data_IF_525826185475
#
_entry.id   IF_525826185475
#
_cell.length_a   1.000
_cell.length_b   1.000
_cell.length_c   1.000
_cell.angle_alpha   90.00
_cell.angle_beta   90.00
_cell.angle_gamma   90.00
#
_symmetry.space_group_name_H-M   'P 1'
#
loop_
_entity.id
_entity.type
_entity.pdbx_description
1 polymer ?
#
# COMPACT_ATOMS: atom_id res chain seq x y z
N UNK A 1 -38.04 14.51 -22.91
CA UNK A 1 -36.96 13.24 -22.47
C UNK A 1 -36.17 12.84 -23.05
N UNK A 2 -34.80 13.60 -22.91
CA UNK A 2 -34.00 12.75 -23.02
C UNK A 2 -32.69 12.49 -22.32
N UNK A 3 -32.62 11.19 -22.77
CA UNK A 3 -31.72 10.19 -21.81
C UNK A 3 -30.06 10.46 -21.39
N UNK A 4 -30.09 11.57 -20.69
CA UNK A 4 -28.33 11.40 -20.22
C UNK A 4 -28.13 10.02 -19.87
N UNK A 5 -27.38 9.32 -20.48
CA UNK A 5 -26.65 8.36 -20.27
C UNK A 5 -25.43 8.58 -19.12
N UNK A 6 -25.99 8.14 -18.05
CA UNK A 6 -25.01 9.25 -17.21
C UNK A 6 -23.84 8.06 -16.38
N UNK A 7 -23.54 7.13 -17.69
CA UNK A 7 -22.54 5.53 -17.14
C UNK A 7 -21.28 6.23 -17.35
N UNK A 8 -20.70 7.94 -17.34
CA UNK A 8 -19.73 8.33 -16.53
C UNK A 8 -19.24 7.86 -15.77
N UNK A 9 -18.74 6.89 -14.97
CA UNK A 9 -18.22 5.65 -14.24
C UNK A 9 -16.89 6.75 -13.68
N UNK A 10 -17.16 7.87 -12.49
CA UNK A 10 -16.02 8.66 -12.31
C UNK A 10 -14.99 7.86 -11.51
N UNK A 11 -13.81 8.12 -12.28
CA UNK A 11 -12.32 7.38 -11.62
C UNK A 11 -12.07 7.83 -10.61
N UNK A 12 -12.14 7.54 -9.49
CA UNK A 12 -11.02 8.08 -8.03
C UNK A 12 -9.66 7.91 -8.35
N UNK A 13 -9.02 9.27 -8.37
CA UNK A 13 -7.45 9.02 -7.36
C UNK A 13 -7.57 9.58 -6.01
N UNK A 14 -7.18 8.40 -5.29
CA UNK A 14 -6.93 8.70 -3.67
C UNK A 14 -5.76 8.14 -3.77
N UNK A 15 -5.69 8.74 -2.22
CA UNK A 15 -4.57 7.78 -0.73
C UNK A 15 -5.05 6.56 -0.71
N UNK A 16 -4.33 5.75 -0.46
CA UNK A 16 -4.48 4.32 0.46
C UNK A 16 -5.35 4.59 1.75
N UNK A 17 -4.85 5.97 2.55
CA UNK A 17 -5.78 6.28 3.70
C UNK A 17 -7.17 6.31 3.51
N UNK A 18 -7.75 6.44 2.21
CA UNK A 18 -9.11 7.08 1.91
C UNK A 18 -9.70 5.63 1.95
N UNK A 19 -8.97 4.56 1.77
CA UNK A 19 -9.36 3.07 1.51
C UNK A 19 -9.98 2.84 2.44
N UNK A 20 -11.24 2.09 3.04
CA UNK A 20 -12.13 1.45 4.11
C UNK A 20 -11.89 0.14 3.96
N UNK A 21 -11.33 -0.12 5.38
CA UNK A 21 -11.07 -1.93 5.54
C UNK A 21 -10.03 -2.06 5.63
N UNK A 22 -9.06 -3.27 4.72
CA UNK A 22 -7.91 -3.35 5.25
C UNK A 22 -7.42 -3.19 3.92
N UNK A 23 -6.73 -1.21 4.37
CA UNK A 23 -6.20 -0.53 3.05
C UNK A 23 -4.16 -0.90 3.11
N UNK A 24 -4.24 -1.85 3.79
CA UNK A 24 -2.62 -2.68 3.44
C UNK A 24 -3.22 -3.52 2.57
N UNK A 25 -2.81 -3.30 1.36
CA UNK A 25 -1.73 -4.82 -0.02
C UNK A 25 -0.93 -5.50 1.14
N UNK A 26 -1.11 -7.03 0.04
CA UNK A 26 -0.76 -7.80 0.46
C UNK A 26 1.08 -8.31 0.19
N UNK A 27 1.59 -7.17 -0.12
CA UNK A 27 2.80 -7.23 -0.67
C UNK A 27 3.29 -5.98 -0.99
N UNK A 28 4.65 -5.43 -0.18
CA UNK A 28 5.35 -4.08 -0.93
C UNK A 28 5.87 -4.29 -1.94
N UNK A 29 5.83 -2.96 -3.01
CA UNK A 29 6.22 -2.97 -4.05
C UNK A 29 7.25 -1.46 -4.04
N UNK A 30 8.44 -1.77 -4.88
CA UNK A 30 9.82 -0.75 -5.45
C UNK A 30 9.14 0.68 -5.24
N UNK A 31 8.48 0.93 -6.44
CA UNK A 31 7.70 1.95 -6.96
C UNK A 31 6.82 2.45 -5.46
N UNK A 32 6.49 1.83 -4.72
CA UNK A 32 6.01 2.88 -3.54
C UNK A 32 7.18 3.43 -2.72
N UNK A 33 8.46 3.56 -3.28
CA UNK A 33 9.50 4.37 -2.67
C UNK A 33 9.99 5.53 -3.52
N UNK A 34 9.21 5.71 -4.59
CA UNK A 34 9.12 6.72 -5.93
C UNK A 34 8.56 7.89 -5.46
N UNK A 35 8.52 8.84 -5.96
CA UNK A 35 7.93 10.50 -5.36
C UNK A 35 6.28 9.83 -6.40
N UNK A 36 6.36 9.33 -7.39
CA UNK A 36 4.42 8.93 -7.66
C UNK A 36 4.19 7.58 -6.65
N UNK A 37 4.77 6.81 -6.02
CA UNK A 37 4.07 5.95 -5.62
C UNK A 37 3.81 4.95 -6.84
N UNK A 38 3.10 3.64 -5.77
CA UNK A 38 2.78 2.65 -6.77
C UNK A 38 1.22 3.11 -6.58
N UNK A 39 0.54 2.77 -7.86
CA UNK A 39 -0.80 2.91 -8.05
C UNK A 39 -1.07 2.05 -8.75
N UNK A 40 -2.36 1.15 -7.59
CA UNK A 40 -3.22 0.53 -8.11
C UNK A 40 -5.01 0.94 -8.72
N UNK A 41 -5.13 0.74 -9.32
CA UNK A 41 -6.80 0.37 -10.65
C UNK A 41 -7.21 -0.78 -9.90
N UNK A 42 -8.49 -0.54 -9.44
CA UNK A 42 -9.51 -1.35 -9.14
C UNK A 42 -11.02 -0.83 -8.19
N UNK A 43 -11.87 -1.93 -7.79
CA UNK A 43 -12.93 -1.41 -7.17
C UNK A 43 -12.44 -1.61 -6.04
N UNK A 44 -12.96 -0.16 -4.92
CA UNK A 44 -12.31 0.42 -3.80
C UNK A 44 -13.66 1.24 -2.58
N UNK A 45 -13.72 0.34 -1.30
CA UNK A 45 -14.56 1.21 -0.54
C UNK A 45 -13.74 2.65 -0.11
N UNK A 46 -14.39 3.84 -0.22
CA UNK A 46 -14.27 5.00 -0.19
C UNK A 46 -14.80 5.59 0.98
N UNK A 47 -13.88 6.20 2.36
CA UNK A 47 -14.11 7.30 3.34
C UNK A 47 -15.05 8.23 2.42
N UNK A 48 -15.76 8.51 3.12
CA UNK A 48 -16.92 10.03 3.13
C UNK A 48 -18.14 8.91 2.05
N UNK A 49 -18.00 7.74 1.14
CA UNK A 49 -19.12 7.21 0.41
C UNK A 49 -19.58 5.94 0.85
N UNK A 50 -20.82 5.27 0.37
CA UNK A 50 -21.59 4.47 0.54
C UNK A 50 -20.74 3.41 1.26
N UNK A 51 -20.94 2.97 2.41
CA UNK A 51 -20.25 1.54 3.18
C UNK A 51 -20.31 0.10 2.71
N UNK A 52 -21.71 0.36 1.80
CA UNK A 52 -22.21 -1.13 0.30
C UNK A 52 -21.63 -1.13 -0.33
N UNK A 53 -21.06 0.19 -1.42
CA UNK A 53 -20.70 -0.05 -2.61
C UNK A 53 -19.01 -0.21 -2.59
N UNK A 54 -18.62 -0.40 -3.72
CA UNK A 54 -17.34 -0.38 -3.99
C UNK A 54 -17.55 0.78 -5.37
N UNK A 55 -16.21 1.81 -5.57
CA UNK A 55 -16.14 2.68 -6.57
C UNK A 55 -14.69 2.44 -7.72
N UNK A 56 -14.71 2.57 -8.80
CA UNK A 56 -13.55 2.65 -9.35
C UNK A 56 -12.61 3.77 -9.09
N UNK A 57 -11.68 3.26 -8.54
CA UNK A 57 -10.29 4.17 -8.06
C UNK A 57 -9.10 3.87 -8.11
N UNK A 58 -8.16 4.48 -8.67
CA UNK A 58 -6.66 4.42 -8.68
C UNK A 58 -6.19 4.80 -7.11
N UNK A 59 -5.95 3.85 -6.51
CA UNK A 59 -5.10 4.44 -5.17
C UNK A 59 -3.44 4.24 -5.12
N UNK A 60 -3.53 5.28 -4.60
CA UNK A 60 -1.50 5.59 -4.69
C UNK A 60 -1.44 4.89 -3.02
N UNK A 61 -0.37 4.48 -3.42
CA UNK A 61 0.57 3.73 -2.12
C UNK A 61 2.08 4.67 -2.54
N UNK A 62 2.26 4.98 -1.67
CA UNK A 62 3.15 5.72 -1.10
C UNK A 62 4.69 5.57 -0.52
N UNK A 63 5.44 5.68 0.10
CA UNK A 63 6.80 5.94 1.17
C UNK A 63 5.86 5.49 1.91
N UNK A 64 5.00 6.36 2.66
CA UNK A 64 4.42 6.30 4.22
C UNK A 64 3.89 4.79 4.25
N UNK A 65 2.86 4.54 3.44
CA UNK A 65 2.77 3.61 3.05
C UNK A 65 3.68 1.66 3.49
N UNK A 66 4.62 2.13 2.64
CA UNK A 66 5.16 1.12 2.79
C UNK A 66 6.37 1.23 4.34
N UNK A 67 6.15 2.36 4.99
CA UNK A 67 6.49 2.22 6.23
C UNK A 67 6.00 1.69 7.29
N UNK A 68 4.35 1.59 7.02
CA UNK A 68 3.74 1.36 8.28
C UNK A 68 3.31 -0.26 7.89
N UNK A 69 3.45 -0.83 6.64
CA UNK A 69 3.37 -1.94 6.29
C UNK A 69 4.55 -2.86 7.18
N UNK A 70 5.74 -2.15 7.01
CA UNK A 70 7.04 -2.84 8.00
C UNK A 70 6.80 -2.46 9.27
N UNK A 71 6.34 -1.80 9.62
CA UNK A 71 6.02 -1.44 11.71
C UNK A 71 5.15 -2.52 12.00
N UNK A 72 3.65 -2.87 10.60
CA UNK A 72 2.90 -3.57 11.57
C UNK A 72 2.83 -5.39 11.10
N UNK A 73 3.53 -5.45 9.58
CA UNK A 73 3.87 -6.93 9.32
C UNK A 73 5.81 -7.33 9.97
N UNK A 74 5.94 -6.78 10.40
CA UNK A 74 7.49 -6.61 10.14
C UNK A 74 8.19 -6.84 11.48
N UNK A 75 8.28 -5.06 12.06
CA UNK A 75 7.76 -5.28 13.50
C UNK A 75 7.28 -5.22 14.72
N UNK A 76 6.11 -5.39 14.53
CA UNK A 76 4.92 -5.59 15.40
C UNK A 76 5.22 -7.11 15.84
N UNK A 77 5.54 -7.74 14.99
CA UNK A 77 5.23 -9.30 15.21
C UNK A 77 6.59 -9.91 15.63
N UNK A 78 7.36 -9.29 15.52
CA UNK A 78 8.86 -9.61 15.86
C UNK A 78 9.23 -9.24 17.48
N UNK A 79 8.56 -8.25 17.95
CA UNK A 79 8.22 -7.63 19.43
C UNK A 79 9.53 -6.83 19.52
N UNK A 80 10.20 -6.44 18.53
CA UNK A 80 12.01 -5.80 18.88
C UNK A 80 11.50 -4.01 19.56
N UNK A 81 12.38 -4.11 20.34
CA UNK A 81 11.81 -2.97 20.94
C UNK A 81 13.16 -2.05 21.02
N UNK A 82 14.19 -2.73 20.30
CA UNK A 82 15.97 -1.38 20.32
C UNK A 82 15.94 -1.61 18.67
N UNK A 83 16.71 -0.23 18.51
CA UNK A 83 16.54 0.39 17.43
C UNK A 83 18.09 -0.64 17.13
N UNK A 84 18.92 -0.76 17.64
CA UNK A 84 20.23 -1.69 17.04
C UNK A 84 19.65 -3.22 16.87
N UNK A 85 18.93 -3.74 17.19
CA UNK A 85 18.79 -4.93 17.28
C UNK A 85 17.85 -5.00 15.51
N UNK A 86 17.21 -4.14 15.22
CA UNK A 86 16.92 -4.09 14.04
C UNK A 86 17.45 -3.60 12.70
N UNK A 87 18.39 -3.00 13.18
CA UNK A 87 19.61 -2.55 12.32
C UNK A 87 20.38 -3.91 12.02
N UNK A 88 20.83 -4.71 12.91
CA UNK A 88 21.49 -6.16 12.73
C UNK A 88 20.65 -6.97 11.98
N UNK A 89 19.69 -7.34 12.38
CA UNK A 89 18.79 -8.07 11.79
C UNK A 89 18.37 -7.79 10.13
N UNK A 90 18.31 -5.90 9.71
CA UNK A 90 18.38 -6.01 8.56
C UNK A 90 19.57 -6.38 7.62
N UNK A 91 20.86 -5.87 8.48
CA UNK A 91 21.92 -5.70 7.85
C UNK A 91 22.33 -7.81 7.68
N UNK A 92 22.11 -8.31 8.46
CA UNK A 92 22.45 -10.14 7.97
C UNK A 92 20.99 -10.06 6.86
N UNK A 93 19.98 -9.97 7.14
CA UNK A 93 18.93 -10.23 5.90
C UNK A 93 18.99 -10.02 4.62
N UNK A 94 19.77 -8.54 4.16
CA UNK A 94 20.55 -8.09 3.14
C UNK A 94 21.84 -8.91 2.74
N UNK A 95 22.44 -9.43 3.79
CA UNK A 95 23.48 -10.29 3.46
C UNK A 95 23.19 -11.56 2.59
N UNK A 96 22.34 -12.19 2.90
CA UNK A 96 21.33 -13.16 2.49
C UNK A 96 20.79 -13.20 1.44
N UNK A 97 19.92 -12.25 1.24
CA UNK A 97 19.60 -11.61 0.24
C UNK A 97 20.49 -11.50 -1.14
N UNK A 98 21.58 -10.53 -0.87
CA UNK A 98 22.52 -10.72 -1.91
C UNK A 98 23.13 -12.27 -2.29
N UNK A 99 23.84 -12.89 -1.27
CA UNK A 99 23.94 -13.81 -1.46
C UNK A 99 23.37 -15.20 -2.50
N UNK A 100 22.01 -15.13 -2.54
CA UNK A 100 21.01 -15.74 -3.46
C UNK A 100 21.02 -15.02 -4.87
N UNK A 101 20.97 -13.88 -4.59
CA UNK A 101 21.05 -13.09 -6.10
C UNK A 101 21.85 -12.52 -6.93
N UNK A 102 23.16 -13.40 -6.35
CA UNK A 102 24.59 -13.23 -6.86
C UNK A 102 24.53 -14.26 -8.56
N UNK A 103 23.81 -13.46 -9.13
CA UNK A 103 24.43 -13.42 -11.11
C UNK A 103 25.31 -12.54 -11.55
#
# INVERSE_FOLDING_TARGET
MEGIDQNSQEVYLISWKEVQGNPLLAKLNPDMLLPEGHIVTGLFKIKGKSKKLAYPANVSYDREYAIKYICSKLLQPLGITKFNEIQALIAEAWNEYKAEHKQ
#
